data_IF_236838239703
#
_entry.id   IF_236838239703
#
_cell.length_a   1.000
_cell.length_b   1.000
_cell.length_c   1.000
_cell.angle_alpha   90.00
_cell.angle_beta   90.00
_cell.angle_gamma   90.00
#
_symmetry.space_group_name_H-M   'P 1'
#
loop_
_entity.id
_entity.type
_entity.pdbx_description
1 polymer ?
#
# COMPACT_ATOMS: atom_id res chain seq x y z
N UNK A 1 -5.90 -3.51 -22.56
CA UNK A 1 -6.13 -2.11 -22.02
C UNK A 1 -6.08 -2.57 -20.16
N UNK A 2 -5.18 -1.18 -19.98
CA UNK A 2 -5.23 -1.85 -18.01
C UNK A 2 -6.13 -0.83 -17.45
N UNK A 3 -6.69 -1.52 -16.96
CA UNK A 3 -8.11 -0.89 -15.85
C UNK A 3 -7.97 -0.06 -14.98
N UNK A 4 -8.99 1.06 -15.27
CA UNK A 4 -8.45 2.33 -13.93
C UNK A 4 -8.82 1.63 -12.64
N UNK A 5 -7.69 2.38 -11.93
CA UNK A 5 -8.02 2.05 -10.60
C UNK A 5 -7.95 3.22 -9.54
N UNK A 6 -8.59 3.12 -8.60
CA UNK A 6 -8.89 4.46 -7.62
C UNK A 6 -7.45 4.53 -7.09
N UNK A 7 -7.36 5.80 -6.36
CA UNK A 7 -6.75 6.36 -5.84
C UNK A 7 -6.48 5.02 -4.66
N UNK A 8 -7.80 4.90 -3.66
CA UNK A 8 -8.02 4.06 -2.49
C UNK A 8 -7.43 2.45 -2.99
N UNK A 9 -7.94 1.95 -4.34
CA UNK A 9 -7.36 0.81 -4.89
C UNK A 9 -5.59 1.33 -4.63
N UNK A 10 -5.47 1.93 -5.21
CA UNK A 10 -3.37 2.22 -5.38
C UNK A 10 -3.20 2.14 -3.94
N UNK A 11 -3.45 2.60 -3.06
CA UNK A 11 -2.90 2.61 -1.61
C UNK A 11 -3.25 1.19 -0.80
N UNK A 12 -4.35 0.55 -1.38
CA UNK A 12 -4.71 -0.86 -0.55
C UNK A 12 -3.32 -1.63 -1.38
N UNK A 13 -3.00 -1.71 -2.77
CA UNK A 13 -1.96 -2.32 -2.96
C UNK A 13 -0.96 -1.86 -2.69
N UNK A 14 -0.69 -0.67 -2.32
CA UNK A 14 0.56 -0.68 -1.62
C UNK A 14 0.85 -1.41 -0.61
N UNK A 15 -0.09 -1.07 0.66
CA UNK A 15 0.02 -1.46 2.04
C UNK A 15 -0.23 -2.96 1.62
N UNK A 16 -0.85 -3.77 1.01
CA UNK A 16 -0.78 -5.25 0.36
C UNK A 16 0.70 -5.64 0.26
N UNK A 17 1.14 -5.24 -0.59
CA UNK A 17 2.65 -5.16 -0.83
C UNK A 17 3.71 -4.94 0.15
N UNK A 18 3.74 -4.13 1.18
CA UNK A 18 3.93 -3.77 2.29
C UNK A 18 4.07 -4.76 3.60
N UNK A 19 2.87 -4.92 3.99
CA UNK A 19 2.44 -6.16 4.89
C UNK A 19 3.02 -7.38 4.30
N UNK A 20 3.28 -8.16 3.26
CA UNK A 20 3.76 -9.53 2.37
C UNK A 20 5.02 -9.34 2.57
N UNK A 21 5.84 -8.09 2.66
CA UNK A 21 7.09 -8.10 2.94
C UNK A 21 7.49 -8.49 4.39
N UNK A 22 6.77 -8.46 5.08
CA UNK A 22 7.09 -8.43 6.60
C UNK A 22 8.05 -7.06 7.08
N UNK A 23 8.94 -7.91 8.51
CA UNK A 23 9.80 -7.33 9.00
C UNK A 23 10.80 -6.64 8.15
N UNK A 24 11.57 -7.35 7.23
CA UNK A 24 12.21 -6.97 6.13
C UNK A 24 12.15 -5.49 5.46
N UNK A 25 10.26 -5.48 5.20
CA UNK A 25 9.85 -4.53 4.62
C UNK A 25 10.30 -4.59 3.05
N UNK A 26 9.69 -3.57 2.11
CA UNK A 26 9.76 -3.39 0.79
C UNK A 26 10.01 -2.52 0.34
N UNK A 27 11.26 -2.71 -0.33
CA UNK A 27 12.38 -1.60 -1.78
C UNK A 27 11.44 -0.52 -2.67
N UNK A 28 11.71 0.77 -2.23
CA UNK A 28 10.94 1.55 -3.45
C UNK A 28 10.60 0.84 -4.69
N UNK A 29 11.43 0.26 -5.30
CA UNK A 29 11.52 -0.13 -6.65
C UNK A 29 10.73 -1.28 -6.66
N UNK A 30 10.57 -2.52 -5.76
CA UNK A 30 9.44 -3.25 -5.83
C UNK A 30 7.86 -2.75 -5.51
N UNK A 31 8.31 -1.69 -4.79
CA UNK A 31 6.43 -0.81 -4.50
C UNK A 31 6.02 -0.41 -6.03
N UNK A 32 7.11 0.59 -6.59
CA UNK A 32 6.48 0.77 -7.92
C UNK A 32 6.24 -0.29 -9.03
N UNK A 33 6.96 -1.49 -9.39
CA UNK A 33 6.86 -2.58 -10.14
C UNK A 33 5.26 -2.96 -9.52
N UNK A 34 4.88 -3.27 -8.07
CA UNK A 34 3.94 -3.65 -7.24
C UNK A 34 2.66 -2.83 -7.76
N UNK A 35 2.97 -1.98 -7.69
CA UNK A 35 1.58 -1.03 -7.78
C UNK A 35 1.52 -0.32 -8.91
N UNK A 36 2.61 -0.51 -10.14
CA UNK A 36 1.85 -0.06 -11.81
C UNK A 36 2.18 1.51 -11.40
N UNK A 37 2.66 2.05 -10.89
CA UNK A 37 2.68 3.74 -10.76
C UNK A 37 4.18 4.19 -11.66
N UNK A 38 4.19 5.53 -11.36
CA UNK A 38 5.30 6.00 -11.89
C UNK A 38 5.87 6.27 -10.58
N UNK A 39 7.44 6.42 -11.10
CA UNK A 39 7.88 6.73 -9.52
C UNK A 39 7.47 8.15 -9.14
N UNK A 40 7.32 9.63 -9.40
CA UNK A 40 6.59 10.52 -8.72
C UNK A 40 5.56 10.12 -7.91
N UNK A 41 4.49 9.40 -8.56
CA UNK A 41 3.30 9.36 -8.15
C UNK A 41 3.49 8.23 -6.76
N UNK A 42 4.56 7.46 -6.88
CA UNK A 42 4.94 6.41 -6.00
C UNK A 42 5.50 7.51 -4.69
N UNK A 43 6.37 8.18 -5.25
CA UNK A 43 6.74 9.52 -4.14
C UNK A 43 5.90 9.97 -2.81
N UNK A 44 4.86 10.46 -4.45
CA UNK A 44 3.56 11.80 -3.25
C UNK A 44 2.68 10.24 -2.49
N UNK A 45 2.41 8.64 -2.79
CA UNK A 45 1.53 7.78 -2.09
C UNK A 45 2.50 7.86 -0.90
N UNK A 46 3.78 6.89 -0.71
CA UNK A 46 4.11 7.12 0.48
C UNK A 46 4.84 8.00 1.28
N UNK A 47 4.74 9.29 0.55
CA UNK A 47 4.56 10.41 1.41
C UNK A 47 3.65 10.25 2.33
N UNK A 48 2.20 10.08 1.81
CA UNK A 48 1.00 10.13 2.06
C UNK A 48 0.85 9.09 3.08
N UNK A 49 1.35 7.91 3.03
CA UNK A 49 1.12 6.80 3.74
C UNK A 49 1.95 6.69 5.04
N UNK A 50 3.19 7.42 4.75
CA UNK A 50 4.37 8.05 5.84
C UNK A 50 3.47 8.82 6.97
N UNK A 51 3.10 9.72 6.47
CA UNK A 51 2.18 11.13 7.03
C UNK A 51 1.51 10.64 8.02
N UNK A 52 0.69 9.41 7.34
CA UNK A 52 -1.15 9.28 7.84
C UNK A 52 -0.48 7.74 9.18
N UNK A 53 0.71 7.71 9.13
CA UNK A 53 1.59 6.44 9.85
C UNK A 53 0.85 4.90 9.73
N UNK A 54 0.72 5.21 8.54
CA UNK A 54 0.27 3.82 7.72
C UNK A 54 1.57 2.93 7.71
N UNK A 55 2.76 3.26 7.12
CA UNK A 55 4.07 2.69 7.02
C UNK A 55 4.97 3.59 7.71
N UNK A 56 6.07 2.60 7.95
CA UNK A 56 7.59 3.36 8.55
C UNK A 56 8.67 2.90 7.17
N UNK A 57 9.36 4.21 7.46
CA UNK A 57 10.78 3.81 6.79
C UNK A 57 11.65 3.43 7.97
N UNK A 58 12.25 2.15 7.64
CA UNK A 58 13.22 1.22 8.24
C UNK A 58 14.96 1.01 7.70
N UNK A 59 15.82 1.00 8.08
CA UNK A 59 16.89 0.41 7.71
C UNK A 59 17.46 -0.84 8.19
N UNK A 60 16.90 -2.09 6.86
CA UNK A 60 17.12 -3.09 7.11
C UNK A 60 18.51 -3.97 6.28
N UNK A 61 19.22 -4.13 6.68
CA UNK A 61 20.79 -4.56 5.95
C UNK A 61 20.93 -3.71 5.44
N UNK A 62 21.52 -3.00 5.57
CA UNK A 62 22.04 -1.30 5.27
C UNK A 62 21.39 -0.92 4.63
N UNK A 63 19.69 -0.89 4.15
CA UNK A 63 18.74 -0.46 2.68
C UNK A 63 17.81 0.15 3.27
N UNK A 64 17.12 1.15 2.73
CA UNK A 64 15.75 1.66 3.13
C UNK A 64 15.23 0.95 2.74
N UNK A 65 14.00 0.32 3.83
CA UNK A 65 12.53 -0.45 3.33
C UNK A 65 11.66 0.31 3.82
N UNK A 66 10.72 -0.30 3.57
CA UNK A 66 9.09 0.52 4.07
C UNK A 66 8.20 -0.88 4.93
N UNK A 67 8.21 -0.69 6.17
CA UNK A 67 6.81 -1.90 6.94
C UNK A 67 6.05 -1.08 7.30
N UNK A 68 5.07 -2.12 7.04
CA UNK A 68 3.47 -1.85 7.53
C UNK A 68 3.33 -1.59 9.45
N UNK A 69 2.91 -0.42 10.02
CA UNK A 69 2.65 -0.27 10.58
C UNK A 69 1.16 -1.06 11.56
N UNK A 70 1.03 -1.28 12.56
CA UNK A 70 -0.28 -1.22 13.26
C UNK A 70 -1.39 -0.59 12.82
N UNK A 71 -1.34 0.64 12.52
CA UNK A 71 -2.45 1.20 11.95
C UNK A 71 -2.66 1.04 11.00
N UNK A 72 -1.33 0.85 9.81
CA UNK A 72 -1.84 0.17 8.62
C UNK A 72 -1.81 -1.09 8.52
N UNK A 73 -1.66 -2.06 9.09
CA UNK A 73 -2.66 -3.07 9.30
C UNK A 73 -4.13 -3.33 9.42
N UNK A 74 -4.74 -1.95 10.52
CA UNK A 74 -6.13 -1.65 10.67
C UNK A 74 -6.82 -1.19 9.63
N UNK A 75 -5.93 -0.45 8.89
CA UNK A 75 -6.52 0.27 7.87
C UNK A 75 -6.96 -0.76 6.80
N UNK A 76 -6.03 -1.64 6.25
CA UNK A 76 -6.18 -2.42 5.18
C UNK A 76 -7.34 -3.34 5.78
N UNK A 77 -7.19 -4.13 6.50
CA UNK A 77 -8.20 -4.75 7.02
C UNK A 77 -9.81 -3.94 7.19
N UNK A 78 -9.60 -3.07 7.51
CA UNK A 78 -11.26 -2.28 7.16
C UNK A 78 -11.39 -2.06 6.23
N UNK A 79 -10.46 -1.87 4.72
CA UNK A 79 -10.38 -1.53 3.44
C UNK A 79 -11.07 -3.24 2.76
N UNK A 80 -10.64 -3.63 3.50
CA UNK A 80 -10.95 -5.32 2.60
C UNK A 80 -12.33 -5.68 3.32
N UNK A 81 -12.45 -5.41 4.50
CA UNK A 81 -14.05 -5.61 4.91
C UNK A 81 -15.16 -4.81 4.04
N UNK A 82 -14.64 -3.44 3.92
CA UNK A 82 -15.70 -2.54 3.38
C UNK A 82 -15.82 -2.97 1.73
N UNK A 83 -14.72 -3.63 0.92
CA UNK A 83 -14.60 -4.16 -0.39
C UNK A 83 -15.52 -5.13 -0.18
N UNK A 84 -15.11 -6.28 0.62
CA UNK A 84 -16.71 -6.99 0.31
C UNK A 84 -17.78 -6.80 0.38
N UNK A 85 -17.89 -6.18 1.04
CA UNK A 85 -19.62 -5.46 1.44
C UNK A 85 -20.04 -4.70 -0.19
N UNK A 86 -18.77 -4.43 -0.36
CA UNK A 86 -19.11 -3.07 -1.43
C UNK A 86 -19.45 -4.32 -2.62
N UNK A 87 -19.10 -5.13 -2.98
CA UNK A 87 -18.92 -6.26 -3.74
C UNK A 87 -19.91 -7.29 -3.49
N UNK A 88 -20.54 -7.42 -2.92
CA UNK A 88 -22.28 -8.28 -2.21
C UNK A 88 -23.11 -7.15 -2.50
N UNK A 89 -22.67 -6.33 -2.71
CA UNK A 89 -23.85 -5.13 -3.26
C UNK A 89 -23.89 -4.66 -4.56
N UNK A 90 -22.61 -5.44 -5.56
CA UNK A 90 -22.67 -5.35 -6.89
C UNK A 90 -22.02 -4.22 -7.25
N UNK A 91 -21.12 -3.21 -6.18
CA UNK A 91 -20.59 -1.66 -5.94
C UNK A 91 -19.07 -2.52 -6.19
N UNK A 92 -18.38 -1.40 -7.18
CA UNK A 92 -16.58 -1.71 -7.49
C UNK A 92 -16.40 -0.21 -6.88
N UNK A 93 -15.31 -0.91 -5.56
CA UNK A 93 -14.64 0.36 -5.22
C UNK A 93 -13.62 0.90 -6.47
#
# INVERSE_FOLDING_TARGET
>A
MIPYRTHIQILADLLTATKQSGREGIKTTRLISKANVSHSRLTKFVKNLTGAGLINKIEYDGKNTFVLTPKGRQYLESYQRFSEIAESFGLDL
#
